data_IF_397447207480
#
_entry.id   IF_397447207480
#
_cell.length_a   1.000
_cell.length_b   1.000
_cell.length_c   1.000
_cell.angle_alpha   90.00
_cell.angle_beta   90.00
_cell.angle_gamma   90.00
#
_symmetry.space_group_name_H-M   'P 1'
#
loop_
_entity.id
_entity.type
_entity.pdbx_description
1 polymer ?
#
# COMPACT_ATOMS: atom_id res chain seq x y z
N UNK A 1 -11.70 44.31 26.59
CA UNK A 1 -11.73 43.86 25.89
C UNK A 1 -10.30 43.28 24.59
N UNK A 2 -9.14 44.07 25.73
CA UNK A 2 -7.59 43.48 25.05
C UNK A 2 -7.68 41.96 24.56
N UNK A 3 -7.85 40.87 25.92
CA UNK A 3 -7.99 39.61 25.88
C UNK A 3 -9.02 39.27 24.91
N UNK A 4 -10.03 39.19 24.76
CA UNK A 4 -10.91 38.86 23.84
C UNK A 4 -10.13 39.17 22.20
N UNK A 5 -9.69 40.17 22.12
CA UNK A 5 -8.90 40.18 20.55
C UNK A 5 -8.04 39.86 20.54
N UNK A 6 -6.82 38.95 21.65
CA UNK A 6 -5.40 38.43 21.83
C UNK A 6 -6.34 37.04 21.56
N UNK A 7 -7.36 36.50 22.36
CA UNK A 7 -8.13 35.39 21.71
C UNK A 7 -8.25 35.01 20.69
N UNK A 8 -8.53 35.88 19.57
CA UNK A 8 -9.45 35.70 18.40
C UNK A 8 -7.94 35.62 17.70
N UNK A 9 -7.39 36.39 17.95
CA UNK A 9 -5.81 36.37 16.33
C UNK A 9 -4.94 34.94 17.10
N UNK A 10 -5.32 34.53 18.86
CA UNK A 10 -4.48 33.10 18.79
C UNK A 10 -5.42 31.83 17.54
N UNK A 11 -6.74 31.86 18.14
CA UNK A 11 -7.66 30.97 17.02
C UNK A 11 -7.16 31.41 15.56
N UNK A 12 -6.96 32.10 14.94
CA UNK A 12 -6.80 32.65 13.53
C UNK A 12 -5.44 32.14 13.23
N UNK A 13 -4.17 32.56 14.39
CA UNK A 13 -3.19 31.59 14.04
C UNK A 13 -3.24 29.66 13.99
N UNK A 14 -3.68 29.64 15.39
CA UNK A 14 -4.22 27.89 14.85
C UNK A 14 -4.61 27.70 13.52
N UNK A 15 -5.61 28.34 13.45
CA UNK A 15 -6.18 28.21 12.13
C UNK A 15 -5.54 28.01 11.38
N UNK A 16 -4.83 28.97 10.62
CA UNK A 16 -3.07 28.67 9.51
C UNK A 16 -2.09 27.99 10.03
N UNK A 17 -1.74 27.28 11.10
CA UNK A 17 -1.49 26.43 11.25
C UNK A 17 -1.89 25.02 10.90
N UNK A 18 -3.23 24.53 11.15
CA UNK A 18 -3.90 23.84 10.59
C UNK A 18 -4.13 23.62 8.69
N UNK A 19 -4.07 24.92 8.51
CA UNK A 19 -4.11 24.80 7.18
C UNK A 19 -2.55 24.58 6.31
N UNK A 20 -1.14 25.01 7.27
CA UNK A 20 -0.05 24.61 6.62
C UNK A 20 -0.02 23.29 6.91
N UNK A 21 -0.39 22.64 8.01
CA UNK A 21 -0.49 21.07 8.19
C UNK A 21 -1.21 20.36 7.42
N UNK A 22 -2.24 20.78 7.21
CA UNK A 22 -3.32 19.94 5.76
C UNK A 22 -2.44 19.97 4.56
N UNK A 23 -1.94 20.91 4.29
CA UNK A 23 -1.08 21.21 2.88
C UNK A 23 0.28 20.16 2.97
N UNK A 24 0.54 20.02 3.95
CA UNK A 24 2.36 19.33 4.70
C UNK A 24 1.92 17.87 4.49
N UNK A 25 0.59 17.55 4.76
CA UNK A 25 -0.04 15.77 4.51
C UNK A 25 -0.42 15.82 3.46
N UNK A 26 -1.16 16.61 2.44
CA UNK A 26 -1.11 16.26 0.84
C UNK A 26 -0.15 15.91 0.45
N UNK A 27 0.71 17.08 0.45
CA UNK A 27 2.34 16.64 -0.20
C UNK A 27 2.96 15.49 0.09
N UNK A 28 3.16 15.09 1.33
CA UNK A 28 3.32 13.79 2.10
C UNK A 28 2.68 12.51 1.34
N UNK A 29 1.62 12.93 0.98
CA UNK A 29 0.85 11.15 0.30
C UNK A 29 1.10 11.59 -0.84
N UNK A 30 1.40 12.42 -1.73
CA UNK A 30 1.30 12.52 -3.18
C UNK A 30 3.17 12.01 -3.13
N UNK A 31 4.43 12.11 -2.47
CA UNK A 31 5.21 11.72 -2.58
C UNK A 31 5.26 10.36 -2.33
N UNK A 32 4.61 9.76 -1.15
CA UNK A 32 4.46 8.38 -0.58
C UNK A 32 3.64 7.24 -1.90
N UNK A 33 2.48 8.12 -2.74
CA UNK A 33 1.96 7.53 -3.86
C UNK A 33 3.53 7.07 -5.25
N UNK A 34 3.86 8.25 -5.11
CA UNK A 34 5.38 8.05 -6.50
C UNK A 34 6.28 6.86 -5.72
N UNK A 35 6.60 7.38 -4.50
CA UNK A 35 7.79 6.67 -4.16
C UNK A 35 7.50 4.99 -4.28
N UNK A 36 5.86 4.98 -4.01
CA UNK A 36 5.11 3.28 -4.01
C UNK A 36 5.63 2.74 -5.41
N UNK A 37 5.20 4.00 -6.51
CA UNK A 37 4.79 3.28 -7.82
C UNK A 37 6.18 3.12 -8.60
N UNK A 38 7.45 3.79 -8.36
CA UNK A 38 8.62 3.59 -8.55
C UNK A 38 9.20 2.33 -7.61
N UNK A 39 9.33 2.50 -6.66
CA UNK A 39 9.11 1.00 -6.15
C UNK A 39 8.91 -0.37 -6.76
N UNK A 40 7.47 -0.18 -7.05
CA UNK A 40 7.14 -1.31 -7.53
C UNK A 40 7.82 -1.48 -9.03
N UNK A 41 8.12 -0.28 -9.81
CA UNK A 41 8.76 -0.82 -11.15
C UNK A 41 9.45 -1.00 -10.90
N UNK A 42 10.60 -0.70 -10.19
CA UNK A 42 12.31 -1.06 -10.26
C UNK A 42 11.97 -2.57 -9.46
N UNK A 43 11.38 -2.98 -8.83
CA UNK A 43 11.22 -4.55 -8.00
C UNK A 43 10.41 -5.54 -9.37
N UNK A 44 10.01 -4.87 -10.17
CA UNK A 44 9.07 -5.77 -11.77
C UNK A 44 10.95 -5.80 -12.43
N UNK A 45 11.56 -4.95 -12.58
CA UNK A 45 12.96 -4.64 -13.37
C UNK A 45 13.91 -5.85 -12.65
N UNK A 46 13.84 -5.73 -11.30
CA UNK A 46 14.63 -6.31 -10.72
C UNK A 46 14.41 -7.94 -11.02
N UNK A 47 13.09 -8.28 -10.41
CA UNK A 47 12.45 -9.70 -10.84
C UNK A 47 12.71 -9.98 -11.29
N UNK A 48 12.48 -10.06 -13.27
CA UNK A 48 12.64 -9.93 -14.73
C UNK A 48 14.75 -10.29 -14.44
N UNK A 49 15.44 -9.48 -13.80
CA UNK A 49 16.64 -9.89 -14.08
C UNK A 49 17.09 -11.41 -13.34
N UNK A 50 16.86 -11.02 -11.92
CA UNK A 50 16.86 -12.31 -10.96
C UNK A 50 16.27 -13.88 -11.54
N UNK A 51 15.14 -13.71 -12.48
CA UNK A 51 14.46 -14.87 -13.35
C UNK A 51 15.61 -15.40 -14.19
N UNK A 52 16.31 -14.65 -15.00
CA UNK A 52 17.34 -14.88 -15.69
C UNK A 52 18.39 -15.43 -15.07
N UNK A 53 18.87 -15.06 -14.11
CA UNK A 53 20.29 -15.61 -13.49
C UNK A 53 19.88 -16.92 -12.71
N UNK A 54 19.04 -17.40 -12.43
CA UNK A 54 18.17 -18.34 -11.94
C UNK A 54 18.19 -19.34 -13.00
N UNK A 55 17.82 -19.06 -14.15
CA UNK A 55 17.55 -20.11 -15.65
C UNK A 55 19.23 -19.73 -15.83
N UNK A 56 20.05 -18.86 -15.88
CA UNK A 56 21.44 -18.97 -16.72
C UNK A 56 21.98 -20.45 -15.17
N UNK A 57 22.01 -19.86 -14.27
CA UNK A 57 22.15 -20.99 -12.78
C UNK A 57 21.55 -22.69 -12.86
N UNK A 58 20.56 -22.47 -13.38
CA UNK A 58 19.98 -23.94 -13.78
C UNK A 58 20.53 -24.75 -14.87
N UNK A 59 20.86 -24.14 -15.84
CA UNK A 59 21.58 -23.98 -16.89
C UNK A 59 23.10 -24.64 -16.68
N UNK A 60 24.20 -24.00 -15.99
CA UNK A 60 25.35 -24.20 -14.92
C UNK A 60 25.04 -25.23 -14.36
N UNK A 61 24.59 -25.41 -13.75
CA UNK A 61 24.11 -26.70 -12.86
C UNK A 61 23.77 -28.23 -13.58
N UNK A 62 23.03 -27.59 -14.52
CA UNK A 62 22.84 -29.44 -15.37
C UNK A 62 24.24 -29.22 -16.42
N UNK A 63 24.62 -28.52 -16.99
CA UNK A 63 26.17 -28.45 -17.66
C UNK A 63 27.66 -28.77 -16.54
N UNK A 64 27.60 -28.61 -15.72
CA UNK A 64 28.57 -29.11 -14.71
C UNK A 64 28.26 -30.70 -13.82
N UNK A 65 27.09 -31.11 -13.66
CA UNK A 65 26.32 -32.49 -13.54
C UNK A 65 27.01 -33.33 -14.80
N UNK A 66 26.50 -32.67 -16.15
CA UNK A 66 27.45 -33.50 -17.31
C UNK A 66 28.50 -33.85 -17.20
N UNK A 67 29.06 -33.05 -17.58
CA UNK A 67 30.49 -32.67 -17.28
C UNK A 67 31.19 -33.74 -16.35
N UNK A 68 30.70 -33.59 -15.20
CA UNK A 68 31.17 -34.61 -13.86
C UNK A 68 30.93 -35.70 -14.18
N UNK A 69 30.05 -36.26 -15.30
CA UNK A 69 29.43 -37.62 -15.41
C UNK A 69 30.63 -38.08 -16.79
N UNK A 70 31.09 -37.07 -17.37
CA UNK A 70 31.81 -37.64 -18.38
C UNK A 70 33.92 -37.75 -17.82
N UNK A 71 33.39 -36.99 -16.36
CA UNK A 71 34.82 -36.96 -16.14
C UNK A 71 35.70 -36.06 -16.43
N UNK A 72 35.22 -34.90 -16.73
CA UNK A 72 35.61 -33.50 -17.42
C UNK A 72 35.88 -32.58 -16.69
N UNK A 73 35.18 -32.50 -15.09
CA UNK A 73 35.24 -31.82 -14.05
C UNK A 73 35.45 -32.24 -12.83
N UNK A 74 35.51 -31.85 -11.44
CA UNK A 74 35.47 -32.84 -10.37
C UNK A 74 34.15 -32.32 -9.79
N UNK A 75 33.61 -33.07 -8.42
CA UNK A 75 32.60 -32.86 -7.70
C UNK A 75 32.17 -31.55 -7.33
N UNK A 76 33.28 -30.74 -6.53
CA UNK A 76 33.25 -29.87 -6.30
C UNK A 76 32.80 -28.79 -6.71
N UNK A 77 33.24 -28.53 -8.49
CA UNK A 77 32.54 -27.89 -9.46
C UNK A 77 30.98 -28.29 -9.36
N UNK A 78 30.80 -29.53 -9.07
CA UNK A 78 29.35 -29.54 -9.33
C UNK A 78 28.32 -29.16 -7.96
N UNK A 79 28.95 -29.08 -7.06
CA UNK A 79 28.31 -28.73 -5.11
C UNK A 79 28.60 -26.86 -5.61
N UNK A 80 29.48 -25.99 -6.01
CA UNK A 80 29.58 -24.94 -6.02
C UNK A 80 28.40 -24.53 -6.93
N UNK A 81 28.19 -25.03 -8.34
CA UNK A 81 26.94 -24.85 -9.20
C UNK A 81 25.30 -24.90 -8.88
N UNK A 82 25.36 -26.11 -7.88
CA UNK A 82 24.29 -25.96 -7.23
C UNK A 82 23.86 -25.04 -5.71
N UNK A 83 25.04 -25.17 -5.41
CA UNK A 83 24.65 -23.90 -4.29
C UNK A 83 24.49 -22.44 -4.67
N UNK A 84 25.16 -22.46 -5.45
CA UNK A 84 24.78 -21.18 -6.50
C UNK A 84 23.58 -20.93 -7.02
N UNK A 85 22.66 -22.34 -7.57
CA UNK A 85 21.75 -22.33 -8.41
C UNK A 85 20.52 -21.81 -6.98
N UNK A 86 20.56 -22.71 -5.76
CA UNK A 86 19.61 -22.09 -4.37
C UNK A 86 19.50 -21.35 -3.94
N UNK A 87 21.01 -20.13 -4.09
CA UNK A 87 20.75 -19.08 -3.84
C UNK A 87 20.06 -17.61 -4.59
N UNK A 88 20.35 -18.35 -5.93
CA UNK A 88 19.60 -17.30 -6.72
C UNK A 88 18.07 -17.77 -6.85
N UNK A 89 17.88 -18.82 -6.86
CA UNK A 89 16.10 -19.06 -6.52
C UNK A 89 16.24 -18.99 -5.09
N UNK A 90 16.40 -18.83 -4.05
CA UNK A 90 15.88 -18.09 -2.93
C UNK A 90 15.61 -16.61 -3.32
N UNK A 91 16.87 -15.90 -4.14
CA UNK A 91 16.70 -14.18 -4.01
C UNK A 91 15.46 -14.26 -5.21
N UNK A 92 15.26 -15.27 -6.01
CA UNK A 92 14.00 -15.26 -6.73
C UNK A 92 12.52 -15.22 -6.07
N UNK A 93 12.54 -16.25 -5.41
CA UNK A 93 11.47 -16.10 -4.21
C UNK A 93 11.37 -14.88 -3.33
N UNK A 94 12.56 -14.74 -2.74
CA UNK A 94 12.44 -12.82 -1.93
C UNK A 94 11.89 -11.82 -2.67
N UNK A 95 12.29 -11.73 -3.89
CA UNK A 95 12.32 -10.53 -5.00
C UNK A 95 10.56 -10.86 -5.68
N UNK A 96 10.36 -11.45 -5.35
CA UNK A 96 8.54 -11.94 -5.73
C UNK A 96 7.36 -11.56 -4.91
N UNK A 97 7.89 -12.00 -3.33
CA UNK A 97 7.63 -11.67 -2.38
C UNK A 97 7.66 -9.89 -2.27
N UNK A 98 8.61 -9.19 -2.47
CA UNK A 98 9.14 -7.67 -2.60
C UNK A 98 7.91 -7.05 -3.86
N UNK A 99 7.98 -7.66 -4.69
CA UNK A 99 7.04 -7.13 -5.95
C UNK A 99 5.32 -6.92 -5.72
N UNK A 100 4.85 -8.08 -4.84
CA UNK A 100 3.89 -8.16 -4.52
C UNK A 100 3.32 -7.17 -3.17
N UNK A 101 4.26 -6.90 -1.89
CA UNK A 101 4.57 -6.07 -0.67
C UNK A 101 4.47 -4.89 -1.57
N UNK A 102 5.23 -4.40 -2.29
CA UNK A 102 5.08 -2.95 -3.75
C UNK A 102 4.10 -2.79 -3.88
N UNK A 103 3.15 -3.47 -4.42
CA UNK A 103 2.16 -3.65 -5.00
C UNK A 103 1.02 -3.05 -4.21
N UNK A 104 1.02 -4.25 -3.12
CA UNK A 104 -0.45 -3.83 -1.77
C UNK A 104 0.11 -2.13 -1.62
N UNK A 105 1.96 -1.83 -0.88
CA UNK A 105 1.62 -0.57 -0.79
C UNK A 105 1.42 0.71 -1.83
N UNK A 106 1.58 0.18 -3.03
CA UNK A 106 0.74 1.15 -4.27
C UNK A 106 -0.75 1.25 -3.88
N UNK A 107 -1.37 0.08 -4.42
CA UNK A 107 -2.85 0.40 -3.71
C UNK A 107 -3.23 0.89 -1.83
N UNK A 108 -2.69 0.85 -1.31
CA UNK A 108 -2.69 1.60 0.03
C UNK A 108 -2.38 3.13 0.07
N UNK A 109 -1.57 3.59 -0.31
CA UNK A 109 -1.44 4.79 -0.74
C UNK A 109 -2.31 5.59 -1.65
N UNK A 110 -2.80 4.91 -2.91
CA UNK A 110 -4.19 5.60 -3.68
C UNK A 110 -5.30 5.10 -2.55
N UNK A 111 -5.28 4.74 -1.68
CA UNK A 111 -6.63 5.06 -1.00
C UNK A 111 -7.55 3.68 -0.70
N UNK A 112 -6.36 2.36 -1.62
CA UNK A 112 -7.43 1.61 -1.67
C UNK A 112 -8.28 1.05 -0.70
N UNK A 113 -9.53 -0.07 -0.71
CA UNK A 113 -9.85 -0.85 -0.04
C UNK A 113 -11.18 -0.39 0.55
N UNK A 114 -11.89 1.07 0.34
CA UNK A 114 -12.91 1.41 0.64
C UNK A 114 -13.83 0.91 -0.22
N UNK A 115 -13.60 0.14 -1.08
CA UNK A 115 -14.80 -0.52 -2.41
C UNK A 115 -15.04 -1.56 -1.82
N UNK A 116 -14.97 -2.28 -0.64
CA UNK A 116 -15.32 -3.29 0.51
C UNK A 116 -16.48 -3.09 0.69
N UNK A 117 -16.81 -1.97 1.24
CA UNK A 117 -17.99 -0.85 1.68
C UNK A 117 -18.62 -0.19 0.97
N UNK A 118 -18.58 -0.06 0.12
CA UNK A 118 -18.94 0.67 -1.35
C UNK A 118 -20.63 0.46 -1.36
N UNK A 119 -21.40 -0.76 -0.59
CA UNK A 119 -22.68 -1.23 -0.41
C UNK A 119 -23.44 -0.89 0.52
N UNK A 120 -22.36 -0.36 1.69
CA UNK A 120 -22.95 0.23 2.97
C UNK A 120 -22.93 1.72 3.49
N UNK A 121 -23.97 2.23 3.53
CA UNK A 121 -24.01 3.82 3.76
C UNK A 121 -22.95 4.18 5.02
N UNK A 122 -22.27 4.99 4.90
CA UNK A 122 -21.31 5.56 6.03
C UNK A 122 -21.51 5.72 7.46
N UNK A 123 -23.25 5.66 7.58
CA UNK A 123 -23.94 5.53 8.74
C UNK A 123 -23.96 3.91 9.15
N UNK A 124 -24.15 2.77 8.51
CA UNK A 124 -23.86 1.91 8.54
C UNK A 124 -22.62 1.02 9.24
N UNK A 125 -21.61 1.83 8.76
CA UNK A 125 -20.13 1.42 9.26
C UNK A 125 -19.64 1.75 10.96
N UNK A 126 -20.85 2.49 11.43
CA UNK A 126 -20.87 3.17 12.84
C UNK A 126 -21.24 1.79 14.23
N UNK A 127 -20.25 1.64 14.61
CA UNK A 127 -20.95 0.54 15.56
C UNK A 127 -22.02 1.04 16.30
N UNK A 128 -23.27 0.15 16.65
CA UNK A 128 -24.79 0.46 17.31
C UNK A 128 -24.66 1.30 18.77
N UNK A 129 -23.31 0.34 19.20
CA UNK A 129 -23.02 1.24 21.02
C UNK A 129 -22.76 2.59 20.60
N UNK A 130 -21.63 2.99 19.41
CA UNK A 130 -21.17 4.30 19.43
C UNK A 130 -22.44 5.23 18.64
N UNK A 131 -23.90 4.94 18.16
CA UNK A 131 -24.28 5.47 17.54
C UNK A 131 -25.12 5.83 18.53
N UNK A 132 -25.17 4.78 19.57
CA UNK A 132 -26.22 5.38 21.19
C UNK A 132 -25.67 6.48 21.97
N UNK A 133 -24.47 6.30 21.46
CA UNK A 133 -23.59 7.24 22.56
C UNK A 133 -23.30 9.03 21.93
N UNK A 134 -23.47 8.46 20.61
CA UNK A 134 -23.64 9.90 19.91
C UNK A 134 -25.04 10.50 20.00
N UNK A 135 -25.94 9.89 20.20
CA UNK A 135 -27.42 10.16 20.15
C UNK A 135 -27.97 11.14 21.72
N UNK A 136 -26.99 10.43 22.74
CA UNK A 136 -27.04 10.68 23.78
C UNK A 136 -26.40 12.19 24.37
N UNK A 137 -25.20 12.36 23.11
CA UNK A 137 -24.54 13.04 23.03
C UNK A 137 -24.76 14.57 23.44
N UNK A 138 -26.15 14.78 21.58
CA UNK A 138 -26.90 15.85 21.18
C UNK A 138 -27.66 15.07 20.33
N UNK A 139 -28.71 15.96 20.24
CA UNK A 139 -29.77 15.66 19.33
C UNK A 139 -29.50 15.98 17.89
N UNK A 140 -28.24 16.68 17.51
CA UNK A 140 -28.16 17.36 16.23
C UNK A 140 -27.93 15.75 15.37
N UNK A 141 -27.45 14.28 15.95
CA UNK A 141 -26.96 13.41 15.10
C UNK A 141 -28.09 12.62 14.69
N UNK A 142 -29.79 13.24 15.30
CA UNK A 142 -30.79 12.37 15.18
C UNK A 142 -31.48 12.30 13.82
N UNK A 143 -31.24 14.12 13.05
CA UNK A 143 -31.35 14.02 12.00
C UNK A 143 -30.36 13.07 10.75
N UNK A 144 -29.07 13.14 11.20
CA UNK A 144 -27.91 12.24 10.80
C UNK A 144 -28.18 10.99 10.41
N UNK A 145 -28.77 10.42 11.29
CA UNK A 145 -29.33 9.01 11.37
C UNK A 145 -30.76 8.65 11.16
N UNK A 146 -31.64 9.41 11.18
CA UNK A 146 -33.08 9.29 11.01
C UNK A 146 -33.54 9.49 9.65
N UNK A 147 -32.83 10.39 8.78
CA UNK A 147 -32.91 10.74 7.57
C UNK A 147 -32.86 9.74 6.75
N UNK A 148 -34.05 9.00 6.08
CA UNK A 148 -33.66 8.04 4.92
C UNK A 148 -33.13 9.11 3.87
N UNK A 149 -32.04 8.39 2.96
CA UNK A 149 -32.14 9.42 1.86
C UNK A 149 -33.13 9.53 0.92
N UNK A 150 -33.75 10.75 0.94
CA UNK A 150 -34.73 11.14 -0.35
C UNK A 150 -34.52 9.80 -2.00
N UNK A 151 -35.42 9.66 -2.28
CA UNK A 151 -35.18 8.96 -3.36
C UNK A 151 -35.13 10.22 -4.95
N UNK A 152 -34.49 11.61 -4.70
CA UNK A 152 -34.53 12.20 -5.60
C UNK A 152 -33.42 12.39 -5.80
N UNK A 153 -32.42 11.53 -5.47
CA UNK A 153 -30.89 11.78 -6.10
C UNK A 153 -30.99 10.62 -7.28
N UNK A 154 -32.18 10.18 -7.94
CA UNK A 154 -32.02 9.31 -9.35
C UNK A 154 -32.06 9.66 -10.73
N UNK A 155 -31.84 11.53 -10.25
CA UNK A 155 -32.00 12.35 -11.93
C UNK A 155 -31.11 12.81 -12.77
N UNK A 156 -29.83 12.76 -12.11
CA UNK A 156 -28.68 13.65 -12.87
C UNK A 156 -28.22 12.91 -13.69
N UNK A 157 -28.41 13.51 -15.40
CA UNK A 157 -28.19 13.16 -16.48
C UNK A 157 -26.52 12.43 -16.50
N UNK A 158 -25.74 11.81 -17.40
CA UNK A 158 -24.41 11.20 -17.48
C UNK A 158 -24.25 12.64 -18.41
#
# INVERSE_FOLDING_TARGET
YGRLKSNVRLQDAVFQQFLEDYRQTVLQAQGEVENNIVAFLKSQQQLQAYQLAADASQRAAKISTAQYQDGLVDFNTVINTLVSLSSQQDQLAAIKGTVTTNLIAVYKSLGGGWEIHNSSEPRDLIPDQTREEMLERTQYWNKTFNDTPSEDAEGAPR
#
